data_IF_646033865801
#
_entry.id   IF_646033865801
#
_cell.length_a   1.000
_cell.length_b   1.000
_cell.length_c   1.000
_cell.angle_alpha   90.00
_cell.angle_beta   90.00
_cell.angle_gamma   90.00
#
_symmetry.space_group_name_H-M   'P 1'
#
loop_
_entity.id
_entity.type
_entity.pdbx_description
1 polymer ?
#
# COMPACT_ATOMS: atom_id res chain seq x y z
N UNK A 1 -33.59 4.24 -55.67
CA UNK A 1 -32.97 2.59 -56.71
C UNK A 1 -32.25 2.49 -55.22
N UNK A 2 -32.69 1.61 -54.82
CA UNK A 2 -31.77 0.31 -53.45
C UNK A 2 -31.52 -0.93 -54.25
N UNK A 3 -29.96 -1.07 -54.01
CA UNK A 3 -29.43 -2.55 -54.47
C UNK A 3 -29.06 -3.25 -52.92
N UNK A 4 -29.61 -4.36 -52.80
CA UNK A 4 -29.30 -5.13 -52.23
C UNK A 4 -28.34 -6.02 -52.00
N UNK A 5 -27.61 -6.75 -50.99
CA UNK A 5 -26.09 -7.45 -51.15
C UNK A 5 -26.28 -8.12 -49.73
N UNK A 6 -26.55 -9.77 -51.05
CA UNK A 6 -26.91 -11.05 -50.11
C UNK A 6 -25.88 -11.37 -49.23
N UNK A 7 -26.48 -11.85 -47.78
CA UNK A 7 -25.47 -12.63 -47.11
C UNK A 7 -25.28 -13.85 -47.76
N UNK A 8 -24.34 -14.96 -47.45
CA UNK A 8 -23.74 -16.10 -48.02
C UNK A 8 -24.02 -16.82 -46.66
N UNK A 9 -24.21 -18.04 -46.73
CA UNK A 9 -24.85 -19.28 -46.45
C UNK A 9 -23.05 -19.74 -46.22
N UNK A 10 -22.81 -20.35 -44.44
CA UNK A 10 -22.14 -21.12 -44.24
C UNK A 10 -22.68 -21.98 -43.11
N UNK A 11 -22.61 -23.41 -43.56
CA UNK A 11 -22.44 -24.10 -42.83
C UNK A 11 -22.84 -24.89 -41.00
N UNK A 12 -23.97 -25.22 -40.84
CA UNK A 12 -23.82 -25.69 -39.73
C UNK A 12 -23.39 -26.58 -39.40
N UNK A 13 -21.44 -26.85 -38.91
CA UNK A 13 -21.43 -28.08 -38.40
C UNK A 13 -21.82 -28.88 -37.03
N UNK A 14 -23.20 -29.46 -37.13
CA UNK A 14 -22.87 -30.30 -35.84
C UNK A 14 -22.25 -30.65 -35.15
N UNK A 15 -21.45 -30.51 -34.11
CA UNK A 15 -20.36 -31.55 -33.58
C UNK A 15 -20.84 -31.67 -32.28
N UNK A 16 -20.84 -33.17 -32.36
CA UNK A 16 -21.62 -33.76 -30.71
C UNK A 16 -20.11 -33.37 -29.91
N UNK A 17 -21.03 -32.65 -28.49
CA UNK A 17 -20.15 -32.59 -27.09
C UNK A 17 -20.60 -33.73 -26.40
N UNK A 18 -19.62 -34.71 -26.51
CA UNK A 18 -19.47 -36.08 -25.06
C UNK A 18 -20.06 -35.63 -23.69
N UNK A 19 -21.13 -36.22 -23.65
CA UNK A 19 -21.68 -36.03 -21.77
C UNK A 19 -20.88 -36.73 -21.33
N UNK A 20 -19.50 -36.21 -20.12
CA UNK A 20 -18.72 -36.91 -19.44
C UNK A 20 -18.29 -35.79 -18.51
N UNK A 21 -18.32 -35.37 -17.37
CA UNK A 21 -18.89 -37.09 -16.06
C UNK A 21 -18.83 -35.74 -14.98
N UNK A 22 -20.43 -35.87 -15.04
CA UNK A 22 -20.73 -35.10 -12.70
C UNK A 22 -20.09 -35.53 -12.26
N UNK A 23 -18.99 -35.60 -11.40
CA UNK A 23 -18.66 -35.83 -10.32
C UNK A 23 -19.19 -34.61 -9.27
N UNK A 24 -20.69 -35.32 -8.60
CA UNK A 24 -21.49 -34.71 -7.61
C UNK A 24 -20.70 -35.32 -6.55
N UNK A 25 -19.93 -34.96 -5.64
CA UNK A 25 -19.49 -35.60 -4.27
C UNK A 25 -20.05 -34.83 -3.41
N UNK A 26 -21.46 -35.43 -3.14
CA UNK A 26 -22.27 -35.05 -1.90
C UNK A 26 -21.63 -36.06 -0.80
N UNK A 27 -21.34 -35.91 0.14
CA UNK A 27 -21.07 -36.46 1.45
C UNK A 27 -21.74 -35.73 2.43
N UNK A 28 -22.92 -36.15 2.76
CA UNK A 28 -23.81 -35.57 4.11
C UNK A 28 -23.30 -36.70 5.38
N UNK A 29 -23.67 -35.69 6.91
CA UNK A 29 -23.17 -36.50 8.01
C UNK A 29 -22.39 -35.84 9.05
N UNK A 30 -22.69 -35.11 9.95
CA UNK A 30 -24.22 -35.21 10.57
C UNK A 30 -23.67 -35.31 12.23
N UNK A 31 -23.39 -34.03 13.05
CA UNK A 31 -23.75 -33.79 14.45
C UNK A 31 -23.86 -32.33 15.00
N UNK A 32 -25.35 -32.18 15.32
CA UNK A 32 -25.79 -30.88 15.75
C UNK A 32 -24.83 -30.58 17.16
N UNK A 33 -23.67 -29.94 16.73
CA UNK A 33 -23.35 -28.78 18.02
C UNK A 33 -23.14 -27.29 17.42
N UNK A 34 -23.60 -26.88 18.64
CA UNK A 34 -23.57 -25.42 18.41
C UNK A 34 -22.60 -24.73 17.10
N UNK A 35 -23.36 -24.05 16.27
CA UNK A 35 -22.92 -23.25 15.29
C UNK A 35 -22.21 -21.85 15.87
N UNK A 36 -20.98 -22.58 16.09
CA UNK A 36 -19.83 -21.31 16.24
C UNK A 36 -19.03 -20.69 14.90
N UNK A 37 -18.50 -19.86 15.23
CA UNK A 37 -17.87 -18.94 14.52
C UNK A 37 -16.91 -19.87 13.45
N UNK A 38 -16.68 -20.93 13.55
CA UNK A 38 -15.44 -21.85 12.62
C UNK A 38 -16.25 -22.29 10.92
N UNK A 39 -17.65 -22.39 11.28
CA UNK A 39 -17.94 -22.80 9.84
C UNK A 39 -17.81 -21.36 8.88
N UNK A 40 -18.05 -20.27 9.80
CA UNK A 40 -17.68 -19.04 8.19
C UNK A 40 -16.01 -18.91 7.81
N UNK A 41 -15.65 -19.59 8.75
CA UNK A 41 -14.01 -19.59 8.21
C UNK A 41 -13.13 -20.73 7.43
N UNK A 42 -14.47 -22.09 7.29
CA UNK A 42 -13.84 -22.77 6.56
C UNK A 42 -14.80 -22.98 5.11
N UNK A 43 -16.18 -22.06 4.99
CA UNK A 43 -16.46 -21.83 3.98
C UNK A 43 -15.58 -20.40 2.84
N UNK A 44 -15.02 -19.94 3.80
CA UNK A 44 -14.07 -18.99 2.94
C UNK A 44 -12.82 -19.82 2.69
N UNK A 45 -11.85 -20.76 3.14
CA UNK A 45 -10.64 -21.23 3.08
C UNK A 45 -10.91 -22.35 1.61
N UNK A 46 -12.20 -22.70 1.41
CA UNK A 46 -13.01 -23.72 0.51
C UNK A 46 -13.08 -22.84 -0.68
N UNK A 47 -13.31 -21.64 -0.65
CA UNK A 47 -13.75 -20.69 -2.03
C UNK A 47 -12.35 -20.16 -2.27
N UNK A 48 -11.30 -19.88 -1.50
CA UNK A 48 -9.57 -19.72 -1.58
C UNK A 48 -8.91 -20.88 -2.31
N UNK A 49 -9.25 -22.37 -1.88
CA UNK A 49 -8.44 -23.36 -2.49
C UNK A 49 -9.50 -23.41 -3.58
N UNK A 50 -10.47 -23.74 -4.34
CA UNK A 50 -10.97 -23.51 -5.86
C UNK A 50 -10.65 -22.16 -6.42
N UNK A 51 -10.70 -20.88 -5.80
CA UNK A 51 -9.76 -20.50 -6.93
C UNK A 51 -8.02 -20.45 -7.12
N UNK A 52 -7.38 -21.06 -6.31
CA UNK A 52 -6.15 -21.66 -6.81
C UNK A 52 -5.98 -23.04 -7.55
N UNK A 53 -7.37 -23.51 -7.77
CA UNK A 53 -7.39 -24.49 -8.59
C UNK A 53 -7.53 -24.30 -9.72
N UNK A 54 -8.72 -23.47 -9.98
CA UNK A 54 -9.22 -22.58 -11.26
C UNK A 54 -7.82 -21.88 -11.79
N UNK A 55 -6.88 -21.64 -10.72
CA UNK A 55 -5.88 -19.97 -11.55
C UNK A 55 -4.99 -21.44 -12.27
N UNK A 56 -4.26 -22.87 -11.40
CA UNK A 56 -3.67 -23.72 -11.69
C UNK A 56 -4.21 -24.71 -12.79
N UNK A 57 -5.18 -24.53 -13.54
CA UNK A 57 -5.59 -25.16 -14.41
C UNK A 57 -6.23 -24.12 -15.52
N UNK A 58 -6.73 -22.56 -15.33
CA UNK A 58 -5.86 -21.93 -16.14
C UNK A 58 -5.06 -21.48 -17.04
N UNK A 59 -3.61 -21.58 -16.46
CA UNK A 59 -2.41 -21.89 -16.57
C UNK A 59 -1.82 -22.99 -17.39
N UNK A 60 -2.59 -23.97 -17.03
CA UNK A 60 -2.27 -25.14 -17.98
C UNK A 60 -2.73 -25.65 -19.68
N UNK A 61 -3.84 -24.29 -19.95
CA UNK A 61 -4.73 -24.35 -21.25
C UNK A 61 -3.46 -23.73 -22.05
N UNK A 62 -3.63 -25.11 -23.14
CA UNK A 62 -2.40 -24.89 -24.27
C UNK A 62 -3.22 -23.95 -25.30
N UNK A 63 -1.71 -23.38 -26.13
CA UNK A 63 -1.49 -21.96 -26.65
C UNK A 63 -2.65 -21.25 -27.20
N UNK A 64 -4.15 -21.49 -26.95
CA UNK A 64 -4.79 -20.39 -27.10
C UNK A 64 -4.66 -19.27 -25.89
N UNK A 65 -4.15 -18.02 -26.44
CA UNK A 65 -4.45 -16.78 -25.22
C UNK A 65 -5.36 -16.82 -25.44
N UNK A 66 -6.36 -16.43 -26.02
CA UNK A 66 -8.01 -16.11 -25.97
C UNK A 66 -8.58 -17.18 -25.16
N UNK A 67 -8.45 -18.14 -24.92
CA UNK A 67 -9.61 -19.76 -24.19
C UNK A 67 -8.70 -19.48 -22.49
N UNK A 68 -7.35 -19.13 -22.61
CA UNK A 68 -6.49 -18.58 -21.39
C UNK A 68 -7.22 -17.74 -20.83
N UNK A 69 -7.24 -16.29 -21.60
CA UNK A 69 -7.80 -15.33 -20.87
C UNK A 69 -9.61 -15.60 -20.21
N UNK A 70 -10.28 -15.98 -21.67
CA UNK A 70 -11.50 -16.30 -21.01
C UNK A 70 -11.54 -17.21 -20.02
N UNK A 71 -10.83 -18.24 -19.76
CA UNK A 71 -10.83 -19.10 -18.25
C UNK A 71 -11.01 -18.35 -17.17
N UNK A 72 -9.46 -17.17 -17.06
CA UNK A 72 -8.96 -16.60 -15.84
C UNK A 72 -10.65 -15.10 -15.54
N UNK A 73 -11.32 -15.21 -16.45
CA UNK A 73 -12.35 -14.12 -16.27
C UNK A 73 -13.32 -14.97 -15.79
N UNK A 74 -13.85 -16.30 -16.02
CA UNK A 74 -14.88 -17.31 -15.24
C UNK A 74 -14.25 -17.59 -14.30
N UNK A 75 -13.08 -17.52 -14.04
CA UNK A 75 -12.70 -17.99 -12.49
C UNK A 75 -12.76 -17.49 -11.67
N UNK A 76 -12.37 -16.06 -12.20
CA UNK A 76 -12.47 -15.14 -10.94
C UNK A 76 -14.24 -14.76 -10.96
N UNK A 77 -14.79 -14.65 -11.64
CA UNK A 77 -16.62 -14.88 -11.51
C UNK A 77 -17.05 -15.51 -10.69
N UNK A 78 -16.13 -16.91 -10.60
CA UNK A 78 -17.13 -18.15 -10.41
C UNK A 78 -15.96 -17.61 -8.68
N UNK A 79 -14.91 -17.65 -8.68
CA UNK A 79 -14.69 -16.75 -7.00
C UNK A 79 -15.70 -15.77 -6.45
N UNK A 80 -16.19 -13.98 -7.25
CA UNK A 80 -16.64 -13.57 -6.40
C UNK A 80 -18.26 -13.80 -6.02
N UNK A 81 -18.73 -14.94 -6.74
CA UNK A 81 -20.08 -15.88 -6.32
C UNK A 81 -20.08 -16.33 -5.30
N UNK A 82 -18.55 -17.34 -5.11
CA UNK A 82 -18.41 -18.12 -4.20
C UNK A 82 -18.30 -17.20 -2.74
N UNK A 83 -17.65 -15.92 -2.34
CA UNK A 83 -17.46 -14.94 -1.52
C UNK A 83 -18.94 -14.59 -1.29
N UNK A 84 -19.67 -14.00 -2.30
CA UNK A 84 -20.92 -13.52 -2.12
C UNK A 84 -22.03 -14.87 -0.87
N UNK A 85 -21.84 -15.73 -1.61
CA UNK A 85 -22.64 -16.94 -0.83
C UNK A 85 -21.95 -16.68 0.26
N UNK A 86 -21.04 -17.38 0.66
CA UNK A 86 -20.44 -17.15 2.36
C UNK A 86 -20.71 -15.70 2.90
N UNK A 87 -20.23 -14.72 2.61
CA UNK A 87 -20.97 -13.84 3.47
C UNK A 87 -22.28 -13.51 3.35
N UNK A 88 -22.89 -14.33 2.56
CA UNK A 88 -24.45 -14.21 2.60
C UNK A 88 -25.29 -15.00 3.21
N UNK A 89 -24.45 -16.19 3.82
CA UNK A 89 -24.81 -16.91 5.47
C UNK A 89 -24.01 -16.73 5.93
N UNK A 90 -22.95 -16.01 6.32
CA UNK A 90 -22.70 -15.01 7.69
C UNK A 90 -23.54 -13.97 8.05
N UNK A 91 -24.59 -13.50 7.04
CA UNK A 91 -25.24 -12.38 7.29
C UNK A 91 -26.74 -13.03 7.88
N UNK A 92 -27.14 -14.44 7.58
CA UNK A 92 -28.31 -14.69 8.13
C UNK A 92 -28.73 -14.89 9.82
N UNK A 93 -29.56 -13.86 10.16
CA UNK A 93 -29.63 -13.78 11.86
C UNK A 93 -30.46 -15.27 12.51
N UNK A 94 -29.92 -15.72 13.06
CA UNK A 94 -29.76 -17.04 14.26
C UNK A 94 -31.19 -16.46 14.58
N UNK A 95 -32.39 -17.55 13.68
CA UNK A 95 -34.06 -17.29 14.02
C UNK A 95 -33.61 -18.18 15.26
N UNK A 96 -34.36 -17.83 16.27
CA UNK A 96 -34.56 -18.60 17.57
C UNK A 96 -35.32 -19.40 17.22
N UNK A 97 -35.22 -20.91 17.40
CA UNK A 97 -36.01 -21.57 17.42
C UNK A 97 -37.09 -21.50 18.88
N UNK A 98 -38.51 -21.51 18.50
CA UNK A 98 -39.80 -21.48 19.73
C UNK A 98 -38.86 -22.60 20.35
N UNK A 99 -39.00 -22.34 21.86
CA UNK A 99 -39.28 -23.26 22.53
C UNK A 99 -40.12 -22.16 23.90
N UNK A 100 -41.28 -22.74 23.83
CA UNK A 100 -42.00 -22.94 25.35
C UNK A 100 -41.61 -21.81 26.78
N UNK A 101 -42.51 -20.57 26.87
CA UNK A 101 -43.65 -20.60 27.61
C UNK A 101 -43.28 -21.46 28.87
N UNK A 102 -43.43 -20.05 29.93
CA UNK A 102 -43.62 -20.12 30.99
C UNK A 102 -44.14 -18.66 31.55
N UNK A 103 -44.74 -18.47 31.83
CA UNK A 103 -45.14 -17.07 32.71
C UNK A 103 -44.84 -16.65 33.98
N UNK A 104 -44.30 -15.20 34.38
CA UNK A 104 -44.94 -14.67 35.52
C UNK A 104 -44.58 -13.65 35.68
N UNK A 105 -44.96 -12.49 36.58
CA UNK A 105 -46.11 -11.06 36.44
C UNK A 105 -45.40 -10.09 36.44
N UNK A 106 -46.31 -8.90 36.26
CA UNK A 106 -45.29 -7.91 37.07
C UNK A 106 -45.94 -6.94 38.05
N UNK A 107 -45.76 -5.77 38.47
CA UNK A 107 -46.50 -5.97 39.70
C UNK A 107 -46.24 -3.67 39.30
N UNK A 108 -46.61 -2.68 40.12
CA UNK A 108 -47.61 -1.86 39.71
C UNK A 108 -46.69 -0.34 39.52
N UNK A 109 -47.81 0.46 38.95
CA UNK A 109 -48.23 1.94 38.48
C UNK A 109 -48.10 2.61 39.83
N UNK A 110 -47.70 4.05 40.33
CA UNK A 110 -48.14 4.96 40.22
C UNK A 110 -47.70 6.04 40.43
N UNK A 111 -48.69 7.08 40.52
CA UNK A 111 -49.21 8.16 39.11
C UNK A 111 -48.75 9.74 39.87
N UNK A 112 -48.35 10.25 38.72
CA UNK A 112 -48.72 11.74 38.71
C UNK A 112 -47.44 13.14 39.40
N UNK A 113 -48.48 14.19 38.92
CA UNK A 113 -47.30 15.51 39.18
C UNK A 113 -47.94 16.25 39.89
N UNK A 114 -47.67 18.36 39.65
CA UNK A 114 -46.59 18.40 38.74
C UNK A 114 -46.47 19.60 39.61
N UNK A 115 -45.37 20.69 38.95
CA UNK A 115 -45.09 22.22 38.82
C UNK A 115 -43.35 22.81 38.38
N UNK A 116 -43.26 23.94 37.74
CA UNK A 116 -42.29 25.04 37.74
C UNK A 116 -40.97 24.67 36.99
N UNK A 117 -40.86 24.89 35.79
CA UNK A 117 -40.53 26.70 35.67
C UNK A 117 -39.30 27.09 35.21
N UNK A 118 -38.77 27.79 34.32
CA UNK A 118 -37.81 28.50 34.31
C UNK A 118 -36.13 27.65 33.53
N UNK A 119 -35.42 28.06 33.11
CA UNK A 119 -34.75 29.10 32.34
C UNK A 119 -34.17 28.55 31.40
N UNK A 120 -34.77 29.73 30.03
CA UNK A 120 -33.88 29.43 28.71
C UNK A 120 -32.64 30.53 28.56
N UNK A 121 -31.50 30.01 28.06
CA UNK A 121 -30.46 30.65 28.03
C UNK A 121 -30.60 31.71 26.76
N UNK A 122 -30.20 32.80 26.97
CA UNK A 122 -29.75 33.82 25.60
C UNK A 122 -28.42 33.49 24.91
N UNK A 123 -27.99 33.71 24.21
CA UNK A 123 -26.95 33.49 23.66
C UNK A 123 -27.01 34.30 21.83
N UNK A 124 -26.48 35.27 21.97
CA UNK A 124 -26.66 36.43 21.04
C UNK A 124 -25.13 35.92 19.90
N UNK A 125 -26.06 36.29 18.84
CA UNK A 125 -25.25 36.87 17.83
C UNK A 125 -25.61 37.94 17.00
N UNK A 126 -24.29 38.48 16.73
CA UNK A 126 -23.83 39.34 15.63
C UNK A 126 -22.74 39.72 15.82
N UNK A 127 -21.64 39.36 15.07
CA UNK A 127 -20.16 39.74 14.87
C UNK A 127 -20.52 40.35 13.49
N UNK A 128 -20.33 41.54 13.23
CA UNK A 128 -20.33 42.33 11.85
C UNK A 128 -19.32 42.53 11.61
N UNK A 129 -18.29 42.05 10.66
CA UNK A 129 -17.08 42.17 9.75
C UNK A 129 -17.19 43.88 9.15
N UNK A 130 -16.54 44.53 9.75
CA UNK A 130 -16.12 46.21 8.98
C UNK A 130 -14.77 45.73 7.94
N UNK A 131 -15.11 46.28 6.88
CA UNK A 131 -13.96 46.11 5.74
C UNK A 131 -14.15 47.23 5.25
N UNK A 132 -12.50 47.77 5.11
CA UNK A 132 -12.60 48.76 4.29
C UNK A 132 -11.40 48.77 3.00
N UNK A 133 -12.12 49.06 1.82
CA UNK A 133 -11.40 49.54 0.55
C UNK A 133 -10.72 50.26 0.50
N UNK A 134 -9.66 50.26 0.01
CA UNK A 134 -8.60 51.25 -1.00
C UNK A 134 -7.46 50.30 -1.52
N UNK A 135 -7.81 50.16 -3.06
CA UNK A 135 -7.76 51.02 -4.17
C UNK A 135 -6.20 51.31 -4.57
N UNK A 136 -5.86 50.80 -5.83
CA UNK A 136 -5.09 51.45 -7.12
C UNK A 136 -4.24 51.71 -6.53
N UNK A 137 -3.22 50.95 -8.25
CA UNK A 137 -1.80 51.60 -8.60
C UNK A 137 -1.11 50.15 -10.18
N UNK A 138 -1.83 50.42 -10.56
CA UNK A 138 -1.06 50.63 -12.24
C UNK A 138 0.30 49.96 -11.88
N UNK A 139 0.60 49.24 -13.09
CA UNK A 139 1.80 48.87 -14.14
C UNK A 139 2.66 49.81 -14.57
N UNK A 140 3.84 50.13 -15.05
CA UNK A 140 4.10 49.83 -16.64
C UNK A 140 5.45 48.60 -16.74
N UNK A 141 5.08 47.80 -17.63
CA UNK A 141 5.62 48.28 -19.03
C UNK A 141 7.04 48.74 -19.35
N UNK A 142 7.77 47.87 -20.03
CA UNK A 142 8.66 47.79 -20.85
C UNK A 142 10.10 46.66 -20.25
N UNK A 143 10.74 46.07 -20.66
CA UNK A 143 11.23 46.20 -22.14
C UNK A 143 12.09 44.78 -22.76
N UNK A 144 12.25 44.66 -24.38
CA UNK A 144 13.08 43.50 -24.78
C UNK A 144 14.15 43.37 -24.46
N UNK A 145 14.90 42.39 -25.02
CA UNK A 145 15.89 41.83 -26.12
C UNK A 145 16.42 40.75 -26.29
N UNK A 146 16.10 39.91 -26.67
CA UNK A 146 16.56 39.31 -28.28
C UNK A 146 18.37 38.39 -28.06
N UNK A 147 17.87 37.55 -28.61
CA UNK A 147 19.01 36.66 -30.06
C UNK A 147 20.18 36.10 -29.09
N UNK A 148 20.88 35.02 -29.60
CA UNK A 148 21.21 34.37 -30.52
C UNK A 148 21.83 32.90 -30.21
N UNK A 149 20.77 31.79 -30.26
CA UNK A 149 21.84 30.70 -31.63
C UNK A 149 23.56 30.99 -31.32
N UNK A 150 23.71 29.53 -30.69
CA UNK A 150 25.11 29.12 -31.11
C UNK A 150 25.37 27.52 -31.12
N UNK A 151 25.04 26.85 -31.93
CA UNK A 151 25.88 25.48 -32.01
C UNK A 151 26.57 25.42 -32.33
N UNK A 152 27.75 24.59 -32.39
CA UNK A 152 28.55 23.94 -33.32
C UNK A 152 28.28 22.15 -32.73
N UNK A 153 28.45 21.45 -33.94
CA UNK A 153 28.64 20.70 -35.15
C UNK A 153 29.85 19.53 -34.83
N UNK A 154 29.44 18.78 -35.06
CA UNK A 154 30.04 17.16 -34.84
C UNK A 154 31.52 17.42 -35.37
N UNK A 155 32.67 15.94 -35.02
CA UNK A 155 33.16 15.25 -35.88
C UNK A 155 33.18 14.03 -34.91
N UNK A 156 33.09 13.30 -35.01
CA UNK A 156 33.70 11.79 -36.68
C UNK A 156 34.52 10.98 -35.96
N UNK A 157 34.48 9.65 -35.23
CA UNK A 157 35.22 8.47 -35.78
C UNK A 157 36.39 8.96 -35.49
N UNK A 158 36.84 7.38 -34.42
CA UNK A 158 37.72 6.28 -35.08
C UNK A 158 37.94 4.92 -34.56
N UNK A 159 37.45 4.04 -34.69
CA UNK A 159 37.63 2.75 -34.25
C UNK A 159 37.62 1.79 -35.65
N UNK A 160 37.75 0.65 -35.95
CA UNK A 160 38.38 -0.25 -35.68
C UNK A 160 39.76 -0.86 -36.50
N UNK A 161 40.01 -2.15 -36.45
CA UNK A 161 40.26 -3.37 -35.56
C UNK A 161 41.31 -4.12 -35.83
N UNK A 162 41.71 -5.17 -34.67
CA UNK A 162 42.37 -6.40 -35.03
C UNK A 162 42.67 -7.25 -33.74
N UNK A 163 41.77 -8.39 -33.83
CA UNK A 163 42.28 -9.62 -33.88
C UNK A 163 42.94 -10.37 -32.73
N UNK A 164 42.33 -11.45 -31.79
CA UNK A 164 41.81 -12.44 -31.60
C UNK A 164 43.29 -13.54 -31.41
N UNK A 165 43.05 -13.89 -30.56
CA UNK A 165 43.01 -15.44 -30.12
C UNK A 165 42.63 -15.95 -28.48
N UNK A 166 41.97 -17.05 -29.09
CA UNK A 166 41.22 -18.23 -27.70
C UNK A 166 42.64 -18.89 -27.63
N UNK A 167 42.44 -19.74 -26.49
CA UNK A 167 41.95 -20.66 -27.07
C UNK A 167 41.60 -21.83 -25.14
N UNK A 168 40.05 -22.24 -25.86
CA UNK A 168 39.20 -23.68 -25.53
C UNK A 168 39.87 -24.49 -24.14
N UNK A 169 39.08 -24.36 -22.86
CA UNK A 169 39.41 -24.98 -21.43
C UNK A 169 37.45 -25.45 -21.08
N UNK A 170 36.84 -26.27 -21.15
CA UNK A 170 35.79 -26.31 -20.53
C UNK A 170 36.32 -26.69 -18.96
N UNK A 171 34.97 -26.87 -18.43
CA UNK A 171 34.42 -27.83 -17.20
C UNK A 171 34.40 -27.30 -16.04
N UNK A 172 33.04 -27.80 -15.68
CA UNK A 172 32.18 -27.85 -14.40
C UNK A 172 31.64 -26.43 -13.77
N UNK A 173 30.65 -25.62 -14.28
CA UNK A 173 29.18 -25.13 -13.86
C UNK A 173 29.07 -26.14 -12.06
N UNK A 174 29.75 -26.12 -11.40
CA UNK A 174 29.07 -26.45 -10.07
C UNK A 174 28.17 -25.79 -9.72
N UNK A 175 26.68 -25.86 -9.31
CA UNK A 175 25.71 -25.48 -8.72
C UNK A 175 25.85 -25.15 -6.82
N UNK A 176 26.36 -23.96 -7.44
CA UNK A 176 26.15 -23.47 -5.96
C UNK A 176 24.83 -23.02 -5.11
N UNK A 177 24.32 -23.81 -4.93
CA UNK A 177 22.48 -23.78 -4.56
C UNK A 177 22.23 -22.59 -3.92
N UNK A 178 21.31 -22.20 -4.66
CA UNK A 178 20.12 -20.76 -3.70
C UNK A 178 19.85 -21.59 -2.38
N UNK A 179 20.69 -21.23 -1.40
CA UNK A 179 20.27 -21.05 -0.24
C UNK A 179 19.95 -19.86 0.11
N UNK A 180 17.96 -20.14 0.16
CA UNK A 180 17.28 -19.37 1.06
C UNK A 180 17.76 -18.86 2.40
N UNK A 181 19.15 -18.13 2.55
CA UNK A 181 19.30 -17.18 3.59
C UNK A 181 17.82 -16.14 3.25
N UNK A 182 16.84 -16.84 4.41
CA UNK A 182 15.55 -16.00 4.94
C UNK A 182 16.46 -15.35 6.30
N UNK A 183 17.08 -14.18 6.00
CA UNK A 183 17.33 -13.95 7.20
C UNK A 183 16.96 -14.17 8.59
N UNK A 184 17.48 -14.33 9.70
CA UNK A 184 16.52 -14.40 10.88
C UNK A 184 15.91 -12.95 11.42
N UNK A 185 14.80 -13.51 11.77
CA UNK A 185 14.17 -12.14 12.02
C UNK A 185 14.45 -11.02 13.51
N UNK A 186 15.64 -9.96 12.82
CA UNK A 186 16.06 -8.85 13.85
C UNK A 186 16.94 -8.21 13.18
N UNK A 187 16.93 -6.93 13.41
CA UNK A 187 17.18 -5.94 13.07
C UNK A 187 17.79 -5.27 12.15
N UNK A 188 17.85 -6.22 11.06
CA UNK A 188 18.36 -6.03 10.02
C UNK A 188 17.80 -5.14 8.75
N UNK A 189 18.00 -4.59 7.87
CA UNK A 189 17.60 -3.86 6.28
C UNK A 189 17.05 -5.22 5.64
N UNK A 190 15.81 -4.78 5.61
CA UNK A 190 15.11 -6.04 4.27
C UNK A 190 15.01 -4.93 3.27
N UNK A 191 15.80 -5.68 2.03
CA UNK A 191 15.66 -4.64 0.86
C UNK A 191 15.04 -5.22 0.05
N UNK A 192 13.63 -4.95 -0.24
CA UNK A 192 13.24 -5.35 -2.00
C UNK A 192 13.56 -4.20 -2.83
N UNK A 193 13.77 -4.67 -4.24
CA UNK A 193 14.05 -4.14 -5.70
C UNK A 193 13.57 -5.27 -6.41
N UNK A 194 12.53 -4.35 -7.23
CA UNK A 194 11.22 -4.56 -8.07
C UNK A 194 11.27 -3.66 -8.84
N UNK A 195 10.94 -4.13 -10.54
CA UNK A 195 10.11 -2.58 -11.05
C UNK A 195 8.73 -2.99 -11.30
N UNK A 196 8.48 -1.08 -11.68
CA UNK A 196 6.91 -1.22 -11.71
C UNK A 196 6.71 -1.80 -13.23
N UNK A 197 5.25 -2.31 -14.00
CA UNK A 197 4.86 -3.22 -14.41
C UNK A 197 4.00 -2.45 -15.62
N UNK A 198 4.24 -1.25 -15.67
CA UNK A 198 3.89 -0.10 -16.56
C UNK A 198 4.47 0.64 -17.14
N UNK A 199 5.81 0.62 -16.33
CA UNK A 199 6.72 1.63 -17.39
C UNK A 199 8.21 1.61 -16.88
N UNK A 200 8.24 0.26 -16.40
CA UNK A 200 9.51 -0.37 -15.57
C UNK A 200 10.35 0.49 -14.87
N UNK A 201 10.08 1.14 -14.57
CA UNK A 201 10.68 2.55 -13.33
C UNK A 201 11.44 0.97 -12.43
N UNK A 202 12.51 1.70 -11.65
CA UNK A 202 12.94 1.03 -10.59
C UNK A 202 11.54 1.59 -9.48
N UNK A 203 11.95 0.01 -8.68
CA UNK A 203 10.81 0.49 -7.23
C UNK A 203 11.56 -0.44 -6.13
N UNK A 204 12.17 0.60 -5.14
CA UNK A 204 13.09 -0.46 -4.41
C UNK A 204 12.42 0.49 -3.06
N UNK A 205 12.19 -0.70 -2.16
CA UNK A 205 11.87 -1.08 -0.97
C UNK A 205 12.63 -0.77 0.51
N UNK A 206 13.15 -0.58 1.13
CA UNK A 206 13.62 -0.60 2.56
C UNK A 206 12.83 -0.63 3.70
N UNK A 207 13.06 -1.51 4.50
CA UNK A 207 12.48 -1.45 5.65
C UNK A 207 13.46 -2.11 6.87
N UNK A 208 13.40 -1.78 8.07
CA UNK A 208 13.70 -2.17 9.12
C UNK A 208 12.44 -2.07 10.27
N UNK A 209 12.95 -3.46 11.33
CA UNK A 209 11.95 -3.55 12.12
C UNK A 209 12.48 -2.50 13.68
N UNK A 210 11.46 -2.13 14.23
CA UNK A 210 11.70 -1.53 15.81
C UNK A 210 12.57 -2.70 16.80
N UNK A 211 12.90 -2.12 17.50
CA UNK A 211 13.72 -2.96 18.55
C UNK A 211 12.37 -2.98 19.87
N UNK A 212 11.84 -2.30 19.60
CA UNK A 212 10.81 -2.13 20.54
C UNK A 212 9.58 -3.04 19.99
N UNK A 213 8.90 -3.89 21.04
CA UNK A 213 7.65 -4.81 20.79
C UNK A 213 6.19 -4.40 21.60
N UNK A 214 5.82 -2.89 20.90
CA UNK A 214 4.17 -2.48 21.79
C UNK A 214 3.68 -2.59 20.87
N UNK A 215 2.23 -3.02 21.48
CA UNK A 215 1.20 -3.34 21.01
C UNK A 215 0.56 -2.15 20.30
N UNK A 216 0.61 -2.63 18.62
CA UNK A 216 -0.02 -1.15 17.84
C UNK A 216 0.69 0.40 17.80
N UNK A 217 2.14 -0.31 18.48
CA UNK A 217 2.95 1.19 18.21
C UNK A 217 3.50 1.14 17.32
N UNK A 218 4.77 1.89 16.71
CA UNK A 218 5.62 2.01 15.78
C UNK A 218 6.41 0.67 15.62
N UNK A 219 6.63 0.01 14.63
CA UNK A 219 7.00 -1.32 14.40
C UNK A 219 8.07 -1.42 13.11
N UNK A 220 7.48 -0.27 11.97
CA UNK A 220 8.58 -0.46 10.72
C UNK A 220 8.46 0.81 10.79
N UNK A 221 9.89 1.23 10.32
CA UNK A 221 10.46 2.40 9.66
C UNK A 221 11.12 1.71 8.08
N UNK A 222 10.50 2.37 7.28
CA UNK A 222 10.90 2.29 5.76
C UNK A 222 10.93 3.24 4.66
N UNK A 223 11.77 2.79 4.09
CA UNK A 223 12.59 3.78 3.05
C UNK A 223 11.84 3.33 1.51
N UNK A 224 11.41 4.00 0.66
CA UNK A 224 11.03 3.56 -0.63
C UNK A 224 11.30 4.73 -1.57
N UNK A 225 11.62 4.28 -2.94
CA UNK A 225 11.34 4.91 -4.12
C UNK A 225 10.81 4.59 -5.33
N UNK A 226 9.75 5.17 -5.46
CA UNK A 226 8.66 5.47 -6.78
C UNK A 226 8.88 6.27 -7.58
N UNK A 227 9.28 6.05 -8.99
CA UNK A 227 9.09 7.10 -10.23
C UNK A 227 10.62 8.27 -9.78
N UNK A 228 10.96 7.69 -9.28
CA UNK A 228 12.33 8.99 -8.57
C UNK A 228 11.97 9.69 -7.71
N UNK A 229 10.61 9.32 -7.26
CA UNK A 229 10.35 10.15 -5.21
C UNK A 229 10.94 9.47 -3.95
N UNK A 230 11.92 9.98 -3.56
CA UNK A 230 11.78 9.17 -2.31
C UNK A 230 10.66 9.03 -1.19
N UNK A 231 9.95 8.26 -0.37
CA UNK A 231 9.23 8.52 0.89
C UNK A 231 9.93 7.78 1.76
N UNK A 232 9.67 8.71 2.87
CA UNK A 232 10.02 7.83 4.65
C UNK A 232 8.88 7.76 4.46
N UNK A 233 8.34 6.57 5.42
CA UNK A 233 7.29 6.42 6.66
C UNK A 233 7.29 5.45 7.55
N UNK A 234 6.53 5.44 8.59
CA UNK A 234 6.98 4.76 10.03
C UNK A 234 5.23 4.13 10.00
N UNK A 235 5.44 2.57 10.19
CA UNK A 235 4.33 1.59 10.18
C UNK A 235 3.76 1.09 11.24
N UNK A 236 2.52 0.65 11.61
CA UNK A 236 2.21 -0.36 12.74
C UNK A 236 0.88 -1.52 12.14
N UNK A 237 1.42 -2.38 12.88
CA UNK A 237 0.64 -3.38 13.01
C UNK A 237 -1.31 -2.99 13.08
N UNK A 238 -1.64 -2.19 13.51
CA UNK A 238 -2.60 -0.97 14.63
C UNK A 238 -3.11 -0.15 13.65
N UNK A 239 -3.75 0.64 13.83
CA UNK A 239 -4.81 1.95 13.07
C UNK A 239 -4.24 3.07 14.00
N UNK A 240 -3.61 3.87 13.70
CA UNK A 240 -3.68 5.17 14.38
C UNK A 240 -4.83 6.07 13.72
N UNK A 241 -5.10 7.37 14.35
CA UNK A 241 -5.99 7.98 14.04
C UNK A 241 -5.47 9.73 14.30
N UNK A 242 -5.26 10.27 13.39
CA UNK A 242 -5.07 11.90 13.48
C UNK A 242 -5.91 12.70 14.17
N UNK A 243 -5.30 13.95 15.39
CA UNK A 243 -6.29 13.90 15.95
C UNK A 243 -7.02 15.33 15.33
N UNK A 244 -7.03 15.94 14.06
CA UNK A 244 -7.22 16.94 12.94
C UNK A 244 -7.13 16.81 11.57
N UNK A 245 -7.60 16.97 10.64
CA UNK A 245 -7.46 16.03 9.32
C UNK A 245 -6.59 14.63 8.49
N UNK A 246 -5.60 14.79 8.46
CA UNK A 246 -4.56 13.48 8.20
C UNK A 246 -3.30 13.67 8.51
N UNK A 247 -3.04 14.74 9.40
CA UNK A 247 -1.66 15.12 10.07
C UNK A 247 -1.57 14.53 11.67
N UNK A 248 -0.49 13.84 11.51
CA UNK A 248 0.40 13.35 13.26
C UNK A 248 1.21 13.96 13.82
N UNK A 249 0.80 14.44 14.75
CA UNK A 249 2.67 14.93 15.54
C UNK A 249 3.19 13.27 15.85
N UNK A 250 4.56 13.75 14.79
CA UNK A 250 5.40 12.84 15.39
C UNK A 250 6.63 13.56 16.14
N UNK A 251 7.06 13.07 17.40
CA UNK A 251 8.33 13.24 17.94
C UNK A 251 9.50 12.37 17.41
N UNK A 252 10.67 12.63 16.93
CA UNK A 252 11.95 11.68 16.34
C UNK A 252 12.90 12.75 17.16
N UNK A 253 13.94 11.72 17.28
CA UNK A 253 15.24 11.91 17.69
C UNK A 253 16.11 11.23 17.61
N UNK A 254 17.54 11.45 16.45
CA UNK A 254 18.50 10.84 16.33
C UNK A 254 19.88 10.59 16.92
N UNK A 255 19.73 9.82 17.65
CA UNK A 255 20.74 9.35 19.02
C UNK A 255 20.65 10.19 20.24
N UNK A 256 21.17 11.00 20.67
CA UNK A 256 21.19 12.20 22.18
C UNK A 256 20.84 13.19 21.11
N UNK A 257 20.74 13.64 19.85
CA UNK A 257 20.41 15.11 19.66
C UNK A 257 18.93 15.33 20.12
N UNK A 258 18.53 16.88 19.92
CA UNK A 258 17.35 17.52 20.40
C UNK A 258 16.24 16.48 19.62
N UNK A 259 14.95 16.29 20.46
CA UNK A 259 13.97 15.79 20.12
C UNK A 259 13.03 16.58 19.03
N UNK A 260 13.13 16.59 17.92
CA UNK A 260 12.41 17.31 17.17
C UNK A 260 11.09 16.66 17.00
N UNK A 261 10.27 17.69 17.21
CA UNK A 261 8.23 17.57 16.89
C UNK A 261 7.68 17.81 15.70
N UNK A 262 7.23 17.44 14.84
CA UNK A 262 6.53 17.57 13.04
C UNK A 262 5.49 17.30 12.71
N UNK A 263 4.87 17.67 12.24
CA UNK A 263 3.81 17.09 11.66
C UNK A 263 3.95 16.01 10.43
N UNK A 264 3.32 14.76 10.67
CA UNK A 264 3.75 13.68 9.60
C UNK A 264 2.47 13.44 8.81
N UNK A 265 2.11 13.05 7.13
CA UNK A 265 0.90 12.85 6.97
C UNK A 265 0.72 11.46 7.21
N UNK A 266 -0.36 11.18 7.70
CA UNK A 266 -1.32 9.82 7.92
C UNK A 266 -1.72 9.12 7.06
N UNK A 267 -1.42 8.19 6.53
CA UNK A 267 -2.26 7.13 5.91
C UNK A 267 -4.08 7.13 5.92
N UNK A 268 -4.35 7.02 4.70
CA UNK A 268 -6.20 6.85 4.74
C UNK A 268 -6.30 5.69 5.64
N UNK A 269 -5.44 4.50 5.36
CA UNK A 269 -5.91 3.24 6.15
C UNK A 269 -5.37 3.51 8.00
N UNK A 270 -4.77 4.43 8.32
CA UNK A 270 -4.12 4.92 9.50
C UNK A 270 -3.24 3.65 9.82
N UNK A 271 -1.94 3.16 8.80
CA UNK A 271 -1.37 2.24 9.39
C UNK A 271 -0.12 2.33 9.32
N UNK A 272 0.13 4.14 8.86
CA UNK A 272 1.59 4.45 8.17
C UNK A 272 1.73 6.04 8.57
N UNK A 273 2.64 6.55 8.85
CA UNK A 273 2.70 8.14 8.85
C UNK A 273 3.78 8.06 7.74
N UNK A 274 4.06 9.25 6.98
CA UNK A 274 4.95 9.20 5.82
C UNK A 274 5.39 10.87 6.32
N UNK A 275 6.74 10.40 6.31
CA UNK A 275 7.47 12.29 6.24
C UNK A 275 7.05 13.23 5.52
N UNK A 276 6.53 14.46 5.99
CA UNK A 276 6.11 15.41 4.99
C UNK A 276 7.24 16.26 4.02
N UNK A 277 8.13 16.91 4.57
CA UNK A 277 9.38 17.22 4.42
C UNK A 277 10.12 16.51 3.36
N UNK A 278 11.10 17.26 3.04
CA UNK A 278 12.91 16.49 1.94
C UNK A 278 13.52 15.38 3.17
N UNK A 279 12.63 13.86 2.78
CA UNK A 279 13.57 13.11 3.06
C UNK A 279 14.52 12.33 2.75
N UNK A 280 15.33 12.88 1.70
CA UNK A 280 16.35 12.87 1.15
C UNK A 280 17.16 13.49 2.19
N UNK A 281 17.09 14.74 2.49
CA UNK A 281 17.76 15.50 3.55
C UNK A 281 18.07 14.68 5.33
N UNK A 282 16.83 14.46 5.72
CA UNK A 282 16.74 13.70 6.62
C UNK A 282 17.64 12.61 6.53
N UNK A 283 17.49 11.46 5.93
CA UNK A 283 18.00 10.34 5.29
C UNK A 283 19.31 10.29 5.23
N UNK A 284 20.03 11.55 4.94
CA UNK A 284 21.65 12.18 4.90
C UNK A 284 22.29 12.55 6.04
N UNK A 285 21.12 13.34 7.21
CA UNK A 285 21.44 13.95 8.55
C UNK A 285 21.72 12.82 9.70
N UNK A 286 20.69 11.47 8.80
CA UNK A 286 21.17 10.36 9.82
C UNK A 286 22.65 9.46 9.75
N UNK A 287 23.36 9.51 11.27
CA UNK A 287 24.74 8.40 11.20
C UNK A 287 24.47 7.76 10.69
N UNK A 288 25.74 6.47 10.25
CA UNK A 288 25.45 5.02 10.00
C UNK A 288 25.58 4.43 11.66
N UNK A 289 24.53 3.62 11.23
CA UNK A 289 24.67 2.80 12.76
C UNK A 289 23.69 4.02 14.17
N UNK A 290 23.01 5.01 13.86
CA UNK A 290 22.38 5.79 14.62
C UNK A 290 21.20 5.25 15.02
N UNK A 291 20.62 5.49 16.38
CA UNK A 291 19.27 4.72 16.82
C UNK A 291 18.46 6.08 17.06
N UNK A 292 17.31 5.94 15.49
CA UNK A 292 16.07 6.90 15.67
C UNK A 292 15.12 6.32 16.99
N UNK A 293 14.63 7.19 17.65
CA UNK A 293 13.68 7.17 18.54
C UNK A 293 12.57 8.00 17.97
N UNK A 294 11.49 7.32 18.43
CA UNK A 294 10.08 7.96 17.50
C UNK A 294 8.94 8.05 18.35
N UNK A 295 8.24 9.00 18.75
CA UNK A 295 7.00 8.98 19.66
C UNK A 295 6.21 9.99 19.18
N UNK A 296 4.73 9.12 18.95
CA UNK A 296 3.78 9.43 18.70
C UNK A 296 2.13 9.90 19.45
N UNK A 297 1.71 10.71 19.05
CA UNK A 297 0.85 10.69 19.77
C UNK A 297 -0.77 10.62 18.60
N UNK A 298 -1.79 9.49 19.22
CA UNK A 298 -3.23 9.20 18.39
C UNK A 298 -4.07 10.38 19.17
N UNK A 299 -5.36 10.07 17.73
CA UNK A 299 -6.55 10.80 18.46
C UNK A 299 -6.73 10.72 20.01
N UNK A 300 -6.86 9.29 20.56
CA UNK A 300 -6.91 8.94 21.73
C UNK A 300 -6.00 9.12 22.83
N UNK A 301 -4.96 10.34 22.37
CA UNK A 301 -3.94 10.56 22.94
C UNK A 301 -2.79 9.60 23.80
N UNK A 302 -2.70 8.29 23.21
CA UNK A 302 -2.66 7.63 23.62
C UNK A 302 -0.72 7.64 22.86
N UNK A 303 0.15 8.14 23.78
CA UNK A 303 1.39 8.22 23.17
C UNK A 303 2.19 6.75 23.04
N UNK A 304 2.39 6.23 21.98
CA UNK A 304 3.26 4.87 21.43
C UNK A 304 4.28 5.57 20.87
N UNK A 305 5.86 4.83 21.49
CA UNK A 305 7.09 5.03 21.20
C UNK A 305 7.74 3.73 20.87
N UNK A 306 8.83 3.81 20.03
CA UNK A 306 9.53 3.09 19.23
C UNK A 306 11.34 3.49 19.06
N UNK A 307 11.83 2.19 19.34
CA UNK A 307 13.07 2.82 18.73
C UNK A 307 13.62 1.77 17.42
N UNK A 308 14.35 2.39 16.34
CA UNK A 308 15.32 1.92 15.52
C UNK A 308 16.43 2.14 14.90
N UNK A 309 17.22 0.69 15.25
CA UNK A 309 18.67 0.86 15.39
C UNK A 309 19.38 0.37 13.42
N UNK A 310 19.55 2.28 13.03
CA UNK A 310 19.67 2.32 12.05
C UNK A 310 21.21 1.60 11.00
N UNK A 311 21.43 0.54 11.39
CA UNK A 311 22.93 -0.26 10.96
C UNK A 311 22.89 -0.68 9.28
N UNK A 312 23.58 -0.36 8.87
CA UNK A 312 23.66 -0.25 7.32
C UNK A 312 22.78 0.62 6.78
N UNK A 313 22.47 1.73 7.38
CA UNK A 313 21.57 2.80 6.46
C UNK A 313 22.72 3.36 5.58
N UNK A 314 23.97 3.01 5.16
CA UNK A 314 24.98 3.81 4.30
C UNK A 314 24.29 2.83 2.96
N UNK A 315 24.23 1.49 2.91
CA UNK A 315 23.75 0.44 1.75
C UNK A 315 22.67 0.73 1.70
N UNK A 316 21.67 1.30 2.32
CA UNK A 316 20.37 1.47 1.85
C UNK A 316 20.54 2.56 1.31
N UNK A 317 20.94 4.16 1.88
CA UNK A 317 21.37 5.52 0.81
C UNK A 317 22.38 5.32 -0.32
N UNK A 318 22.71 4.27 -0.45
CA UNK A 318 23.41 4.33 -1.60
C UNK A 318 22.66 3.37 -2.67
N UNK A 319 21.92 2.23 -1.93
CA UNK A 319 20.79 1.95 -2.94
C UNK A 319 19.97 2.43 -3.67
N UNK A 320 18.73 3.33 -2.36
CA UNK A 320 17.74 4.34 -2.90
C UNK A 320 18.18 5.78 -3.49
N UNK A 321 19.66 5.83 -3.00
CA UNK A 321 20.26 7.07 -3.93
C UNK A 321 20.33 6.50 -5.47
N UNK A 322 20.79 5.87 -5.46
CA UNK A 322 21.38 5.77 -7.57
C UNK A 322 20.09 5.25 -7.59
N UNK A 323 18.88 4.00 -7.32
CA UNK A 323 17.44 4.23 -7.94
C UNK A 323 16.85 5.62 -8.41
N UNK A 324 16.75 6.11 -7.03
CA UNK A 324 15.84 7.93 -7.33
C UNK A 324 16.43 8.99 -7.62
N UNK A 325 17.98 8.36 -8.30
CA UNK A 325 18.76 9.12 -8.72
C UNK A 325 19.27 10.89 -7.44
N UNK A 326 19.72 10.66 -6.67
CA UNK A 326 19.81 11.72 -5.61
C UNK A 326 20.74 12.66 -6.03
N UNK A 327 20.56 14.07 -5.77
CA UNK A 327 21.42 14.80 -6.25
C UNK A 327 22.76 14.16 -5.44
N UNK A 328 23.89 14.51 -5.76
CA UNK A 328 25.01 14.28 -5.21
C UNK A 328 25.31 15.76 -3.83
N UNK A 329 25.91 14.80 -2.71
CA UNK A 329 26.11 16.13 -1.61
C UNK A 329 27.41 17.04 -2.31
N UNK A 330 26.73 18.05 -2.92
CA UNK A 330 27.61 19.48 -3.20
C UNK A 330 28.65 19.59 -1.49
N UNK A 331 29.54 18.78 -1.43
CA UNK A 331 30.91 20.03 -0.47
C UNK A 331 31.30 21.10 -1.15
N UNK A 332 30.36 22.16 0.03
CA UNK A 332 30.59 23.44 -0.33
C UNK A 332 32.04 23.98 0.12
N UNK A 333 33.10 23.78 -0.97
CA UNK A 333 34.47 24.26 -0.68
C UNK A 333 34.64 25.87 -0.73
N UNK A 334 34.41 26.30 0.21
CA UNK A 334 34.68 27.57 0.55
C UNK A 334 35.73 28.11 0.04
N UNK A 335 36.34 28.41 -0.94
CA UNK A 335 37.58 28.71 -1.59
C UNK A 335 37.42 30.22 -0.91
N UNK A 336 37.63 30.49 -0.28
CA UNK A 336 38.47 32.09 0.64
C UNK A 336 39.41 32.39 -0.73
N UNK A 337 39.20 33.28 -1.21
CA UNK A 337 40.25 34.27 -1.84
C UNK A 337 39.88 35.45 -1.11
N UNK A 338 41.29 35.83 -0.87
CA UNK A 338 41.78 36.77 -0.19
C UNK A 338 41.82 37.95 -1.16
#
# INVERSE_FOLDING_TARGET
MARSIGFNETKRTSVMWTRLASFALCLAGGTALAQSANESVSGLESCFQAARLADAVCSKLPDEPAQRVDCFVKARAAQLECLERVLSEAARPAVPGSSAEMARPAPPVDSAPPDASSERPASKAAGRTEQPQVSVGRTPVDEAARRSDASPKSATANVPPSAAEAPTGAVRSDLSGKKNDRPAPGTAWILSETTSPLDYSPLITAVIRSTSDVKDGPNTFAVRCRAQHTELSIRTDGRWGAPRGNELLVDYQINDQPIVRQPWILSMDGKAVSYKNDPIELLRSIPEGATLKVALADKGNVRREAAFELTGLSGVRQKVGTACKWPPVTTKTSSGKR
#
